data_IF_428027652051
#
_entry.id   IF_428027652051
#
_cell.length_a   1.000
_cell.length_b   1.000
_cell.length_c   1.000
_cell.angle_alpha   90.00
_cell.angle_beta   90.00
_cell.angle_gamma   90.00
#
_symmetry.space_group_name_H-M   'P 1'
#
loop_
_entity.id
_entity.type
_entity.pdbx_description
1 polymer ?
#
# COMPACT_ATOMS: atom_id res chain seq x y z
N UNK A 1 26.95 -28.15 10.59
CA UNK A 1 25.56 -28.49 9.91
C UNK A 1 24.66 -28.20 11.18
N UNK A 2 24.73 -27.15 11.74
CA UNK A 2 23.53 -26.83 12.19
C UNK A 2 22.07 -26.56 12.11
N UNK A 3 20.98 -27.68 12.15
CA UNK A 3 19.52 -27.00 11.71
C UNK A 3 19.22 -26.71 13.27
N UNK A 4 18.55 -25.82 13.27
CA UNK A 4 17.73 -25.45 14.47
C UNK A 4 16.51 -25.43 13.80
N UNK A 5 15.76 -26.13 15.33
CA UNK A 5 14.72 -26.78 15.22
C UNK A 5 13.50 -25.67 15.34
N UNK A 6 13.02 -25.00 14.61
CA UNK A 6 11.68 -24.93 14.19
C UNK A 6 11.28 -24.23 12.69
N UNK A 7 10.46 -24.93 12.08
CA UNK A 7 10.37 -24.95 10.97
C UNK A 7 10.05 -23.21 10.33
N UNK A 8 11.19 -23.13 9.66
CA UNK A 8 11.43 -21.52 9.81
C UNK A 8 10.25 -21.38 8.21
N UNK A 9 9.40 -19.89 8.79
CA UNK A 9 8.79 -19.33 8.04
C UNK A 9 9.95 -18.94 6.62
N UNK A 10 9.47 -19.36 5.39
CA UNK A 10 10.35 -19.36 4.47
C UNK A 10 10.45 -17.58 4.69
N UNK A 11 9.73 -16.53 5.22
CA UNK A 11 9.40 -15.27 4.91
C UNK A 11 10.38 -14.84 6.11
N UNK A 12 11.53 -13.95 6.14
CA UNK A 12 12.02 -12.72 7.50
C UNK A 12 10.71 -12.19 7.80
N UNK A 13 10.91 -10.83 8.41
CA UNK A 13 10.65 -10.21 9.12
C UNK A 13 10.49 -8.45 7.88
N UNK A 14 9.99 -8.09 7.00
CA UNK A 14 10.07 -6.63 6.97
C UNK A 14 9.99 -5.63 8.38
N UNK A 15 10.91 -4.43 8.19
CA UNK A 15 10.77 -2.60 8.72
C UNK A 15 10.18 -2.05 8.09
N UNK A 16 9.46 -1.53 7.60
CA UNK A 16 8.73 -0.70 7.03
C UNK A 16 7.63 0.33 7.77
N UNK A 17 7.82 1.95 6.91
CA UNK A 17 7.90 3.20 7.88
C UNK A 17 6.33 3.36 7.65
N UNK A 18 5.68 3.92 8.66
CA UNK A 18 4.31 4.44 8.61
C UNK A 18 3.48 4.86 7.24
N UNK A 19 4.80 5.31 6.66
CA UNK A 19 4.11 5.89 5.00
C UNK A 19 4.32 5.04 3.85
N UNK A 20 5.40 3.90 4.38
CA UNK A 20 5.29 2.49 3.53
C UNK A 20 6.34 2.37 2.64
N UNK A 21 7.82 3.10 3.16
CA UNK A 21 9.27 2.85 3.07
C UNK A 21 9.39 1.53 3.46
N UNK A 22 9.70 0.21 2.95
CA UNK A 22 10.35 -0.90 3.09
C UNK A 22 11.70 -0.35 3.59
N UNK A 23 12.21 -0.38 4.66
CA UNK A 23 13.31 -0.12 5.10
C UNK A 23 14.19 -1.25 5.32
N UNK A 24 14.07 -2.34 5.72
CA UNK A 24 14.53 -3.60 5.50
C UNK A 24 13.92 -4.40 5.07
N UNK A 25 14.44 -5.71 4.68
CA UNK A 25 13.55 -6.45 3.97
C UNK A 25 13.95 -8.15 4.91
N UNK A 26 14.86 -7.91 5.68
CA UNK A 26 15.43 -9.00 6.55
C UNK A 26 15.93 -8.49 8.25
N UNK A 27 14.76 -7.94 8.75
CA UNK A 27 15.06 -7.18 9.49
C UNK A 27 15.31 -7.95 11.39
N UNK A 28 15.40 -9.38 11.20
CA UNK A 28 15.55 -9.53 12.09
C UNK A 28 16.94 -11.38 11.95
N UNK A 29 17.19 -11.13 10.26
CA UNK A 29 18.20 -11.99 10.00
C UNK A 29 19.53 -10.51 9.48
N UNK A 30 18.93 -9.59 9.78
CA UNK A 30 20.71 -8.53 8.93
C UNK A 30 19.65 -7.10 10.45
N UNK A 31 19.47 -7.55 11.30
CA UNK A 31 18.88 -5.66 11.93
C UNK A 31 19.50 -4.99 12.34
N UNK A 32 21.43 -5.10 11.95
CA UNK A 32 22.11 -3.96 11.61
C UNK A 32 21.77 -2.78 10.39
N UNK A 33 20.91 -2.87 9.77
CA UNK A 33 20.30 -2.40 8.42
C UNK A 33 18.93 -1.71 8.87
N UNK A 34 18.54 -2.45 10.32
CA UNK A 34 17.35 -1.51 11.37
C UNK A 34 16.99 0.01 10.96
N UNK A 35 16.42 0.78 10.48
CA UNK A 35 16.40 2.17 10.99
C UNK A 35 15.14 2.73 12.03
N UNK A 36 15.40 3.24 13.21
CA UNK A 36 14.00 3.52 13.74
C UNK A 36 12.77 4.62 13.40
N UNK A 37 13.84 5.02 12.17
CA UNK A 37 12.96 6.37 11.44
C UNK A 37 13.45 5.72 10.44
N UNK A 38 12.41 6.22 9.37
CA UNK A 38 13.16 6.14 7.94
C UNK A 38 13.74 7.36 7.19
N UNK A 39 14.95 6.96 6.64
CA UNK A 39 15.69 8.10 6.18
C UNK A 39 15.33 8.97 4.95
N UNK A 40 14.33 8.38 4.34
CA UNK A 40 13.63 8.82 3.38
C UNK A 40 12.37 10.01 3.69
N UNK A 41 11.75 9.67 4.75
CA UNK A 41 10.30 10.74 5.22
C UNK A 41 10.77 10.72 7.03
N UNK A 42 11.58 10.13 7.23
CA UNK A 42 11.57 10.61 9.02
C UNK A 42 10.46 10.31 9.70
N UNK A 43 9.47 9.40 9.51
CA UNK A 43 8.31 8.37 9.62
C UNK A 43 8.73 7.02 10.70
N UNK A 44 8.29 7.09 11.79
CA UNK A 44 8.96 5.12 12.46
C UNK A 44 8.64 4.43 11.69
N UNK A 45 9.37 3.07 12.15
CA UNK A 45 9.78 2.12 11.07
C UNK A 45 8.64 1.28 12.47
N UNK A 46 8.06 0.09 11.75
CA UNK A 46 7.65 -0.83 12.56
C UNK A 46 7.96 -2.43 11.84
N UNK A 47 8.18 -3.71 12.43
CA UNK A 47 7.94 -4.71 11.88
C UNK A 47 6.50 -5.52 12.31
N UNK A 48 5.58 -5.05 13.17
CA UNK A 48 4.32 -5.57 13.46
C UNK A 48 3.76 -4.54 12.52
N UNK A 49 2.27 -5.62 12.91
CA UNK A 49 1.28 -4.75 11.83
C UNK A 49 0.71 -4.49 13.69
N UNK A 50 0.34 -2.93 13.60
CA UNK A 50 -0.16 -2.70 14.39
C UNK A 50 -1.79 -2.93 15.56
N UNK A 51 -2.50 -3.74 14.32
CA UNK A 51 -3.78 -4.39 14.65
C UNK A 51 -3.54 -5.78 15.74
N UNK A 52 -2.78 -6.69 15.15
CA UNK A 52 -2.92 -7.66 15.97
C UNK A 52 -1.23 -8.21 16.53
N UNK A 53 -0.67 -7.26 16.24
CA UNK A 53 0.86 -7.67 16.64
C UNK A 53 1.71 -9.25 15.67
N UNK A 54 0.74 -9.43 14.52
CA UNK A 54 1.48 -9.89 14.23
C UNK A 54 2.53 -9.77 12.96
N UNK A 55 3.93 -10.40 13.01
CA UNK A 55 5.41 -9.82 12.06
C UNK A 55 4.47 -9.17 10.72
N UNK A 56 5.06 -8.48 10.28
CA UNK A 56 5.38 -7.94 8.63
C UNK A 56 5.58 -8.86 7.81
N UNK A 57 5.19 -9.79 7.23
CA UNK A 57 6.26 -10.62 5.98
C UNK A 57 6.92 -9.65 5.52
N UNK A 58 8.63 -10.25 5.60
CA UNK A 58 9.76 -9.79 4.91
C UNK A 58 10.23 -10.03 3.78
N UNK A 59 11.20 -10.47 3.14
CA UNK A 59 11.41 -11.27 2.37
C UNK A 59 11.69 -12.53 2.23
N UNK A 60 11.81 -13.38 1.56
CA UNK A 60 12.36 -15.19 1.59
C UNK A 60 13.80 -14.66 1.48
N UNK A 61 14.02 -16.00 2.66
CA UNK A 61 15.13 -16.17 3.30
C UNK A 61 16.17 -16.93 2.04
N UNK A 62 17.69 -16.38 2.09
CA UNK A 62 18.19 -16.22 0.41
C UNK A 62 17.67 -15.65 -0.64
N UNK A 63 16.90 -14.95 -0.49
CA UNK A 63 16.63 -14.00 -1.93
C UNK A 63 17.64 -13.11 -2.14
N UNK A 64 17.85 -12.99 -3.15
CA UNK A 64 18.79 -12.02 -3.60
C UNK A 64 17.96 -10.65 -4.33
N UNK A 65 16.66 -10.38 -3.81
CA UNK A 65 16.03 -9.47 -4.54
C UNK A 65 15.79 -8.02 -3.23
N UNK A 66 16.59 -7.21 -3.34
CA UNK A 66 16.85 -6.01 -2.62
C UNK A 66 15.48 -5.07 -2.13
N UNK A 67 14.56 -5.10 -2.91
CA UNK A 67 13.59 -4.16 -2.86
C UNK A 67 12.52 -5.26 -3.26
N UNK A 68 11.08 -5.04 -2.84
CA UNK A 68 9.61 -5.79 -3.02
C UNK A 68 9.12 -4.34 -1.89
N UNK A 69 7.61 -4.18 -2.59
CA UNK A 69 6.77 -3.36 -2.14
C UNK A 69 6.33 -4.04 -0.66
N UNK A 70 5.85 -2.91 -0.02
CA UNK A 70 5.08 -3.23 1.17
C UNK A 70 3.82 -3.47 1.11
N UNK A 71 3.38 -4.63 1.79
CA UNK A 71 1.90 -5.22 1.75
C UNK A 71 1.07 -4.48 2.23
N UNK A 72 -0.25 -3.78 1.16
CA UNK A 72 -1.38 -3.37 1.69
C UNK A 72 -2.06 -3.82 2.94
N UNK A 73 -2.28 -4.95 3.20
CA UNK A 73 -3.00 -5.49 3.88
C UNK A 73 -2.28 -6.60 4.56
N UNK A 74 -2.47 -6.63 6.30
CA UNK A 74 -2.08 -7.66 7.14
C UNK A 74 -2.45 -8.82 6.68
N UNK A 75 -1.81 -9.80 6.13
CA UNK A 75 -2.17 -11.13 6.30
C UNK A 75 -2.43 -12.19 7.10
N UNK A 76 -2.45 -12.00 8.56
CA UNK A 76 -3.35 -12.38 9.34
C UNK A 76 -4.26 -12.22 9.82
N UNK A 77 -4.28 -10.32 9.91
CA UNK A 77 -5.70 -10.28 10.42
C UNK A 77 -6.67 -9.20 8.92
N UNK A 78 -6.15 -9.21 7.92
CA UNK A 78 -6.64 -8.51 7.21
C UNK A 78 -7.15 -7.05 7.26
N UNK A 79 -6.56 -6.61 8.12
CA UNK A 79 -6.39 -5.00 8.23
C UNK A 79 -5.50 -4.47 7.88
N UNK A 80 -6.01 -2.95 7.12
CA UNK A 80 -4.99 -1.80 6.31
C UNK A 80 -4.02 -1.86 7.04
N UNK A 81 -2.55 -1.73 6.62
CA UNK A 81 -1.62 -1.42 7.05
C UNK A 81 -1.73 0.28 7.02
N UNK A 82 -0.64 0.89 7.83
CA UNK A 82 -1.06 2.15 8.06
C UNK A 82 -0.75 2.97 7.11
N UNK A 83 0.22 2.97 6.40
CA UNK A 83 0.54 3.78 4.71
C UNK A 83 -0.79 3.45 3.94
N UNK A 84 -1.18 2.45 3.77
CA UNK A 84 -2.54 1.97 2.92
C UNK A 84 -3.92 3.03 3.68
N UNK A 85 -3.84 3.00 4.90
CA UNK A 85 -5.30 3.65 5.42
C UNK A 85 -4.59 4.87 5.26
N UNK A 86 -3.09 5.61 5.37
CA UNK A 86 -2.87 7.19 4.73
C UNK A 86 -3.14 7.74 3.77
N UNK A 87 -2.85 6.66 2.84
CA UNK A 87 -2.54 7.03 1.21
C UNK A 87 -4.35 6.87 0.59
N UNK A 88 -4.97 5.99 1.51
CA UNK A 88 -6.73 6.17 1.36
C UNK A 88 -7.30 7.57 1.65
N UNK A 89 -7.00 8.32 2.96
CA UNK A 89 -7.42 9.48 3.47
C UNK A 89 -6.46 10.61 2.41
N UNK A 90 -5.49 10.58 2.13
CA UNK A 90 -5.00 11.49 1.27
C UNK A 90 -6.00 11.50 -0.07
N UNK A 91 -6.10 10.71 -0.95
CA UNK A 91 -6.65 10.04 -1.75
C UNK A 91 -8.12 10.93 -2.25
N UNK A 92 -9.04 10.82 -0.52
CA UNK A 92 -10.05 11.15 -0.36
C UNK A 92 -10.30 12.52 -0.28
N UNK A 93 -9.18 12.71 0.30
CA UNK A 93 -8.81 14.53 0.54
C UNK A 93 -8.63 15.20 -0.99
N UNK A 94 -7.75 14.67 -1.80
CA UNK A 94 -7.68 15.10 -3.18
C UNK A 94 -9.15 14.61 -4.06
N UNK A 95 -9.94 13.80 -3.17
CA UNK A 95 -11.30 13.88 -4.64
C UNK A 95 -11.97 15.06 -3.95
N UNK A 96 -11.69 15.81 -2.54
CA UNK A 96 -12.89 16.74 -2.41
C UNK A 96 -12.27 18.42 -3.25
N UNK A 97 -11.13 18.21 -3.25
CA UNK A 97 -10.44 19.49 -4.27
C UNK A 97 -10.79 19.10 -5.90
N UNK A 98 -11.60 18.39 -6.06
CA UNK A 98 -12.25 18.18 -7.72
C UNK A 98 -13.06 19.03 -7.79
N UNK A 99 -12.81 19.94 -8.52
CA UNK A 99 -13.82 21.73 -8.55
C UNK A 99 -14.97 20.76 -9.63
N UNK A 100 -14.72 20.01 -10.30
CA UNK A 100 -15.34 19.69 -11.80
C UNK A 100 -16.08 18.61 -11.33
N UNK A 101 -16.34 18.19 -9.82
CA UNK A 101 -17.09 16.87 -9.71
C UNK A 101 -18.41 17.50 -8.95
N UNK A 102 -19.42 16.95 -9.00
CA UNK A 102 -20.74 17.35 -8.19
C UNK A 102 -20.67 16.33 -6.92
N UNK A 103 -21.49 16.65 -5.60
CA UNK A 103 -21.43 15.89 -4.21
C UNK A 103 -21.58 14.37 -4.73
N UNK A 104 -22.55 14.03 -5.58
CA UNK A 104 -22.91 12.49 -5.62
C UNK A 104 -21.26 11.77 -6.15
N UNK A 105 -20.74 12.36 -7.15
CA UNK A 105 -19.53 12.23 -7.96
C UNK A 105 -18.30 11.71 -6.95
N UNK A 106 -17.89 12.89 -6.37
CA UNK A 106 -16.90 12.68 -5.15
C UNK A 106 -17.77 11.69 -4.38
N UNK A 107 -18.78 11.54 -3.58
CA UNK A 107 -19.17 10.16 -2.78
C UNK A 107 -18.68 8.91 -3.46
N UNK A 108 -19.32 8.62 -4.87
CA UNK A 108 -18.84 7.74 -5.51
C UNK A 108 -17.90 7.25 -5.86
N UNK A 109 -16.48 8.55 -6.09
CA UNK A 109 -15.08 8.53 -5.92
C UNK A 109 -14.74 7.96 -4.46
N UNK A 110 -15.16 8.40 -3.37
CA UNK A 110 -14.77 8.05 -2.81
C UNK A 110 -14.83 6.86 -1.74
N UNK A 111 -16.12 5.91 -2.25
CA UNK A 111 -16.65 4.69 -1.91
C UNK A 111 -15.53 3.58 -2.86
N UNK A 112 -15.07 4.27 -4.29
CA UNK A 112 -14.57 3.50 -5.28
C UNK A 112 -13.24 3.18 -4.59
N UNK A 113 -12.52 4.30 -3.80
CA UNK A 113 -10.69 3.97 -3.49
C UNK A 113 -10.89 2.53 -2.84
N UNK A 114 -12.01 2.37 -1.75
CA UNK A 114 -11.85 1.38 -1.14
C UNK A 114 -11.58 -0.20 -2.17
N UNK A 115 -12.49 -0.23 -3.20
CA UNK A 115 -12.95 -1.24 -3.75
C UNK A 115 -11.71 -1.57 -4.50
N UNK A 116 -10.86 -0.23 -4.71
CA UNK A 116 -9.72 0.10 -6.13
C UNK A 116 -8.30 -0.59 -5.16
N UNK A 117 -8.21 -1.04 -4.00
CA UNK A 117 -7.18 -1.19 -3.40
C UNK A 117 -7.38 -2.18 -2.66
N UNK A 118 -8.29 -3.35 -2.90
CA UNK A 118 -9.17 -4.67 -2.37
C UNK A 118 -8.86 -5.43 -3.88
N UNK A 119 -8.03 -6.26 -3.90
CA UNK A 119 -8.87 -6.98 -4.95
C UNK A 119 -9.85 -8.01 -4.73
N UNK A 120 -10.86 -8.12 -5.32
CA UNK A 120 -11.96 -8.29 -4.83
C UNK A 120 -13.16 -8.20 -6.25
N UNK A 121 -14.19 -9.04 -6.60
CA UNK A 121 -15.54 -8.95 -7.58
C UNK A 121 -15.56 -7.41 -7.87
N UNK A 122 -16.09 -6.40 -6.73
CA UNK A 122 -16.11 -5.17 -6.59
C UNK A 122 -15.26 -4.23 -7.61
N UNK A 123 -13.63 -4.60 -7.27
CA UNK A 123 -12.70 -3.84 -8.30
C UNK A 123 -12.98 -3.56 -9.43
N UNK A 124 -13.47 -4.62 -10.65
CA UNK A 124 -14.23 -3.76 -11.64
C UNK A 124 -14.92 -2.40 -11.67
N UNK A 125 -16.22 -2.89 -10.90
CA UNK A 125 -17.07 -1.74 -11.08
C UNK A 125 -16.45 -0.88 -9.93
N UNK A 126 -15.56 -0.60 -9.69
CA UNK A 126 -14.65 0.82 -8.62
C UNK A 126 -13.79 1.41 -9.92
N UNK A 127 -13.14 0.33 -10.53
CA UNK A 127 -12.05 0.73 -11.62
C UNK A 127 -13.22 1.95 -13.11
N UNK A 128 -14.28 1.17 -13.36
CA UNK A 128 -15.10 1.82 -14.15
C UNK A 128 -15.67 3.07 -13.72
N UNK A 129 -16.14 3.23 -12.95
CA UNK A 129 -16.43 4.46 -12.01
C UNK A 129 -15.16 5.62 -12.24
N UNK A 130 -14.27 5.08 -11.36
CA UNK A 130 -13.08 5.90 -11.05
C UNK A 130 -12.77 6.34 -12.75
N UNK A 131 -12.54 5.59 -13.86
CA UNK A 131 -12.26 6.03 -14.99
C UNK A 131 -13.46 7.37 -15.50
N UNK A 132 -14.30 7.15 -15.16
CA UNK A 132 -15.63 7.83 -15.73
C UNK A 132 -15.79 9.05 -14.94
N UNK A 133 -15.39 9.10 -13.77
CA UNK A 133 -14.97 10.39 -13.09
C UNK A 133 -13.62 11.01 -13.52
N UNK A 134 -12.79 10.41 -13.16
CA UNK A 134 -11.15 11.05 -13.91
C UNK A 134 -11.10 11.40 -15.15
N UNK A 135 -11.92 11.13 -16.23
CA UNK A 135 -12.46 11.76 -17.46
C UNK A 135 -13.24 13.17 -17.07
N UNK A 136 -13.94 13.62 -15.85
CA UNK A 136 -14.70 14.36 -16.22
C UNK A 136 -13.85 15.73 -15.16
N UNK A 137 -13.23 15.34 -13.84
CA UNK A 137 -12.26 15.99 -12.98
C UNK A 137 -11.31 17.01 -13.75
N UNK A 138 -10.59 16.26 -14.30
CA UNK A 138 -9.02 17.18 -14.97
C UNK A 138 -8.39 17.47 -13.76
N UNK A 139 -7.59 18.36 -14.28
CA UNK A 139 -6.20 18.96 -13.65
C UNK A 139 -5.52 18.46 -12.52
N UNK A 140 -4.83 19.24 -11.74
CA UNK A 140 -3.64 19.14 -10.96
C UNK A 140 -4.03 17.92 -9.86
N UNK A 141 -5.45 18.29 -9.12
CA UNK A 141 -5.82 17.49 -8.31
C UNK A 141 -6.10 15.70 -8.51
N UNK A 142 -6.62 15.84 -9.92
CA UNK A 142 -7.22 14.27 -10.26
C UNK A 142 -5.49 13.68 -10.80
N UNK A 143 -4.70 14.08 -10.95
CA UNK A 143 -3.27 13.66 -11.03
C UNK A 143 -2.44 13.24 -10.27
N UNK A 144 -2.92 14.10 -9.17
CA UNK A 144 -2.44 13.45 -7.71
C UNK A 144 -2.75 12.77 -7.05
N UNK A 145 -4.31 12.62 -7.30
CA UNK A 145 -5.02 11.48 -7.12
C UNK A 145 -4.85 10.01 -7.31
N UNK A 146 -4.72 10.12 -8.46
CA UNK A 146 -3.76 9.05 -9.73
C UNK A 146 -2.43 8.64 -9.08
N UNK A 147 -1.76 9.29 -8.68
CA UNK A 147 -0.22 9.26 -8.45
C UNK A 147 -0.43 8.51 -6.67
N UNK A 148 -0.75 9.15 -6.04
CA UNK A 148 -1.35 8.81 -4.76
C UNK A 148 -1.59 7.09 -4.69
N UNK A 149 -2.73 7.00 -5.60
CA UNK A 149 -3.92 5.48 -5.82
C UNK A 149 -3.10 4.45 -6.40
N UNK A 150 -1.56 5.02 -7.14
CA UNK A 150 -1.20 3.87 -7.62
C UNK A 150 0.14 3.25 -7.04
N UNK A 151 0.32 4.18 -5.55
CA UNK A 151 1.12 3.44 -4.46
C UNK A 151 0.60 2.12 -3.27
N UNK A 152 -0.91 2.30 -3.61
CA UNK A 152 -2.09 1.13 -2.65
C UNK A 152 -2.68 0.77 -3.40
N UNK A 153 -3.03 0.85 -5.00
CA UNK A 153 -3.37 -0.13 -5.82
C UNK A 153 -3.21 -1.32 -5.90
N UNK A 154 -4.51 -2.24 -6.35
CA UNK A 154 -3.98 -3.91 -6.57
C UNK A 154 -3.20 -3.75 -7.84
N UNK A 155 -2.69 -5.00 -8.58
CA UNK A 155 -1.96 -4.91 -9.52
C UNK A 155 -2.43 -4.87 -10.64
N UNK A 156 -3.72 -5.33 -10.47
CA UNK A 156 -4.58 -5.47 -11.62
C UNK A 156 -5.33 -3.95 -11.88
N UNK A 157 -5.44 -3.04 -11.08
CA UNK A 157 -5.88 -1.96 -10.92
C UNK A 157 -4.87 -0.95 -11.79
N UNK A 158 -3.72 -1.37 -11.33
CA UNK A 158 -2.39 -0.40 -11.63
C UNK A 158 -1.99 -0.67 -13.03
N UNK A 159 -2.14 -2.02 -13.75
CA UNK A 159 -2.27 -2.48 -15.25
C UNK A 159 -3.21 -1.62 -15.61
N UNK A 160 -4.34 -1.50 -15.10
CA UNK A 160 -5.56 -1.10 -15.76
C UNK A 160 -5.41 0.61 -16.11
N UNK A 161 -5.31 1.23 -15.36
CA UNK A 161 -4.55 3.04 -15.26
C UNK A 161 -3.01 3.37 -15.52
N UNK A 162 -3.00 2.50 -14.90
CA UNK A 162 -1.16 2.65 -15.59
C UNK A 162 0.02 2.44 -16.77
N UNK A 163 -0.62 2.20 -17.21
CA UNK A 163 -0.05 1.38 -18.52
C UNK A 163 1.30 1.64 -18.72
N UNK A 164 2.42 0.78 -18.91
CA UNK A 164 3.96 0.98 -19.01
C UNK A 164 4.67 1.87 -17.59
N UNK A 165 4.00 0.98 -16.70
CA UNK A 165 4.81 1.04 -15.54
C UNK A 165 4.91 -0.39 -15.55
#
# INVERSE_FOLDING_TARGET
MYLRPDSQSVYDVAQVCLNGHVTNGFSRSSPEFNETFCSNCGERTITVCPACNHAIRGQIAGSMIVSFPAPSFCHNCGEAYPWTARSLTAARELAEELENLGTEEKQILSKSLDDLVRDTPKTSVALVRFKNIMRKAGGLAAEQLKSTLREIATESVKRALFPGV
#
